data_IF_907475441505
#
_entry.id   IF_907475441505
#
_cell.length_a   1.000
_cell.length_b   1.000
_cell.length_c   1.000
_cell.angle_alpha   90.00
_cell.angle_beta   90.00
_cell.angle_gamma   90.00
#
_symmetry.space_group_name_H-M   'P 1'
#
loop_
_entity.id
_entity.type
_entity.pdbx_description
1 polymer ?
#
# COMPACT_ATOMS: atom_id res chain seq x y z
N UNK A 1 -38.62 -26.88 22.70
CA UNK A 1 -37.19 -27.05 23.94
C UNK A 1 -36.82 -28.45 22.92
N UNK A 2 -35.79 -28.68 22.35
CA UNK A 2 -35.06 -29.54 21.44
C UNK A 2 -33.28 -29.79 22.65
N UNK A 3 -33.69 -30.69 23.63
CA UNK A 3 -32.68 -31.36 23.86
C UNK A 3 -31.51 -32.00 23.20
N UNK A 4 -30.24 -31.34 23.35
CA UNK A 4 -29.10 -32.05 22.87
C UNK A 4 -28.44 -32.59 23.53
N UNK A 5 -28.45 -34.27 23.77
CA UNK A 5 -27.37 -34.53 24.99
C UNK A 5 -25.96 -34.86 24.27
N UNK A 6 -25.14 -34.46 24.70
CA UNK A 6 -23.70 -34.32 24.35
C UNK A 6 -23.04 -35.51 25.18
N UNK A 7 -22.29 -36.61 25.15
CA UNK A 7 -21.46 -37.29 25.81
C UNK A 7 -20.18 -36.90 26.10
N UNK A 8 -19.62 -36.58 26.87
CA UNK A 8 -18.48 -35.77 27.20
C UNK A 8 -17.08 -36.96 26.75
N UNK A 9 -17.10 -37.61 25.24
CA UNK A 9 -15.52 -37.95 25.17
C UNK A 9 -15.17 -37.25 24.01
N UNK A 10 -13.44 -35.96 24.76
CA UNK A 10 -12.89 -35.60 23.53
C UNK A 10 -13.54 -34.49 23.00
N UNK A 11 -13.51 -32.91 23.67
CA UNK A 11 -13.31 -31.68 22.76
C UNK A 11 -11.57 -31.98 22.04
N UNK A 12 -12.08 -32.40 20.75
CA UNK A 12 -11.42 -31.93 19.35
C UNK A 12 -12.17 -31.67 18.54
N UNK A 13 -12.16 -30.49 18.41
CA UNK A 13 -12.38 -29.80 16.87
C UNK A 13 -12.29 -30.71 15.60
N UNK A 14 -13.72 -30.79 15.33
CA UNK A 14 -14.03 -31.10 13.49
C UNK A 14 -14.72 -31.80 13.70
N UNK A 15 -15.68 -30.76 12.35
CA UNK A 15 -16.83 -31.41 11.88
C UNK A 15 -16.53 -32.49 10.94
N UNK A 16 -16.28 -33.70 11.44
CA UNK A 16 -16.20 -35.06 10.60
C UNK A 16 -17.50 -35.76 10.81
N UNK A 17 -18.37 -36.09 10.10
CA UNK A 17 -19.29 -36.99 10.30
C UNK A 17 -18.05 -38.80 9.34
N UNK A 18 -17.78 -39.37 10.94
CA UNK A 18 -17.62 -40.61 10.16
C UNK A 18 -17.91 -41.68 10.67
N UNK A 19 -18.83 -42.43 9.92
CA UNK A 19 -19.39 -43.66 10.38
C UNK A 19 -18.45 -45.03 10.01
N UNK A 20 -18.04 -45.58 11.52
CA UNK A 20 -16.90 -46.62 11.08
C UNK A 20 -16.78 -47.21 12.49
N UNK A 21 -17.66 -48.28 13.16
CA UNK A 21 -17.91 -48.77 14.03
C UNK A 21 -16.69 -49.33 14.82
N UNK A 22 -16.06 -49.01 16.50
CA UNK A 22 -15.36 -49.74 17.23
C UNK A 22 -14.82 -49.13 17.67
N UNK A 23 -14.79 -48.47 18.94
CA UNK A 23 -14.00 -47.59 19.70
C UNK A 23 -14.43 -48.19 21.55
N UNK A 24 -13.32 -48.17 22.38
CA UNK A 24 -13.70 -49.45 23.82
C UNK A 24 -14.50 -48.61 24.61
N UNK A 25 -15.00 -49.59 25.40
CA UNK A 25 -16.03 -49.53 26.57
C UNK A 25 -15.12 -48.15 27.57
N UNK A 26 -15.91 -47.07 28.07
CA UNK A 26 -15.61 -46.14 29.21
C UNK A 26 -16.21 -46.19 30.39
N UNK A 27 -15.54 -46.44 31.44
CA UNK A 27 -16.46 -46.72 32.66
C UNK A 27 -17.42 -46.06 33.29
N UNK A 28 -18.56 -46.23 33.30
CA UNK A 28 -19.65 -45.28 33.47
C UNK A 28 -19.53 -44.73 34.87
N UNK A 29 -19.09 -44.73 35.91
CA UNK A 29 -19.32 -44.45 37.49
C UNK A 29 -19.13 -42.97 37.43
N UNK A 30 -18.45 -41.72 36.76
CA UNK A 30 -18.71 -40.41 36.99
C UNK A 30 -18.69 -39.31 36.24
N UNK A 31 -19.47 -39.64 35.07
CA UNK A 31 -20.16 -38.79 33.82
C UNK A 31 -20.29 -37.64 34.74
N UNK A 32 -19.75 -36.13 34.77
CA UNK A 32 -20.42 -35.04 35.13
C UNK A 32 -21.38 -34.67 33.95
N UNK A 33 -22.63 -34.53 33.97
CA UNK A 33 -22.98 -34.46 32.40
C UNK A 33 -23.36 -32.96 32.80
N UNK A 34 -23.11 -32.11 32.17
CA UNK A 34 -23.32 -31.02 31.12
C UNK A 34 -24.48 -30.59 30.67
N UNK A 35 -25.48 -30.55 30.73
CA UNK A 35 -26.67 -29.85 29.82
C UNK A 35 -26.58 -28.47 29.47
N UNK A 36 -26.57 -28.22 28.25
CA UNK A 36 -26.79 -27.18 27.59
C UNK A 36 -28.45 -27.20 27.09
N UNK A 37 -28.93 -26.47 27.52
CA UNK A 37 -30.18 -26.15 27.33
C UNK A 37 -30.56 -24.24 26.06
N UNK A 38 -30.61 -24.83 25.08
CA UNK A 38 -30.52 -24.06 23.93
C UNK A 38 -32.44 -23.39 23.82
N UNK A 39 -32.59 -22.04 24.20
CA UNK A 39 -33.92 -21.93 24.09
C UNK A 39 -34.15 -20.93 22.76
N UNK A 40 -35.44 -21.62 21.86
CA UNK A 40 -35.53 -21.54 20.52
C UNK A 40 -36.44 -20.27 20.40
N UNK A 41 -36.96 -20.37 21.47
CA UNK A 41 -38.67 -19.53 21.46
C UNK A 41 -38.37 -18.23 21.73
N UNK A 42 -37.22 -18.37 22.74
CA UNK A 42 -37.00 -16.36 22.88
C UNK A 42 -35.25 -16.37 22.39
N UNK A 43 -35.42 -16.06 21.15
CA UNK A 43 -33.92 -15.65 20.55
C UNK A 43 -33.19 -14.75 20.58
N UNK A 44 -33.59 -13.83 22.13
CA UNK A 44 -32.95 -12.86 22.77
C UNK A 44 -32.71 -11.84 21.54
N UNK A 45 -31.89 -10.45 22.06
CA UNK A 45 -31.32 -9.29 21.03
C UNK A 45 -30.82 -10.09 19.46
N UNK A 46 -31.16 -8.67 18.80
CA UNK A 46 -30.47 -9.39 17.55
C UNK A 46 -29.01 -9.12 17.88
N UNK A 47 -28.36 -9.63 16.90
CA UNK A 47 -27.14 -9.75 16.84
C UNK A 47 -26.41 -8.30 15.65
N UNK A 48 -25.78 -7.04 16.07
CA UNK A 48 -25.41 -6.97 14.94
C UNK A 48 -24.76 -7.17 14.25
N UNK A 49 -25.14 -6.76 12.83
CA UNK A 49 -23.74 -7.31 11.80
C UNK A 49 -22.49 -6.58 11.79
N UNK A 50 -22.22 -5.50 12.53
CA UNK A 50 -20.89 -4.83 13.24
C UNK A 50 -20.86 -5.68 14.43
N UNK A 51 -21.38 -6.45 14.87
CA UNK A 51 -20.76 -7.25 16.11
C UNK A 51 -18.89 -7.58 15.91
N UNK A 52 -18.70 -7.99 14.32
CA UNK A 52 -17.40 -8.41 14.44
C UNK A 52 -16.79 -7.61 13.08
N UNK A 53 -15.76 -7.15 13.17
CA UNK A 53 -15.08 -6.07 12.35
C UNK A 53 -13.41 -6.43 12.53
N UNK A 54 -13.03 -5.28 11.64
CA UNK A 54 -11.12 -5.65 11.50
C UNK A 54 -10.73 -3.83 11.56
N UNK A 55 -9.50 -4.10 11.95
CA UNK A 55 -8.76 -2.94 12.51
C UNK A 55 -7.46 -2.65 11.02
N UNK A 56 -7.39 -1.71 10.55
CA UNK A 56 -6.35 -1.52 9.32
C UNK A 56 -5.78 -0.41 10.48
N UNK A 57 -4.19 -0.17 10.76
CA UNK A 57 -3.58 0.54 11.17
C UNK A 57 -2.56 0.92 9.80
N UNK A 58 -2.35 2.05 9.53
CA UNK A 58 -1.11 2.32 8.68
C UNK A 58 0.17 1.97 9.12
N UNK A 59 0.75 1.04 8.23
CA UNK A 59 2.16 0.33 8.22
C UNK A 59 2.40 -0.26 9.44
N UNK A 60 1.80 -0.86 10.08
CA UNK A 60 2.13 -1.66 11.47
C UNK A 60 2.82 -3.09 10.81
N UNK A 61 3.78 -3.41 10.95
CA UNK A 61 4.60 -4.36 10.24
C UNK A 61 4.68 -4.44 8.92
N UNK A 62 4.28 -3.56 8.15
CA UNK A 62 4.44 -2.91 6.49
C UNK A 62 3.29 -3.47 6.60
N UNK A 63 1.84 -3.82 6.87
CA UNK A 63 0.48 -4.59 6.52
C UNK A 63 0.04 -3.42 5.38
N UNK A 64 0.63 -1.93 5.47
CA UNK A 64 -0.34 -1.00 3.91
C UNK A 64 1.19 -0.90 3.27
N UNK A 65 2.03 -0.25 3.37
CA UNK A 65 3.16 -0.10 2.32
C UNK A 65 4.03 -1.49 2.68
N UNK A 66 3.90 -2.41 1.18
CA UNK A 66 4.72 -3.81 1.07
C UNK A 66 3.88 -4.46 1.25
N UNK A 67 2.54 -4.57 1.54
CA UNK A 67 1.29 -5.06 2.36
C UNK A 67 0.50 -5.26 1.34
N UNK A 68 -1.19 -4.60 1.83
CA UNK A 68 -2.83 -4.48 1.55
C UNK A 68 -2.16 -3.43 0.45
N UNK A 69 -1.32 -2.28 0.21
CA UNK A 69 -1.21 -1.95 -1.09
C UNK A 69 -0.34 -2.75 -2.08
N UNK A 70 -0.83 -2.20 -3.03
CA UNK A 70 0.04 -3.31 -3.95
C UNK A 70 1.51 -2.84 -4.56
N UNK A 71 1.73 -1.77 -4.49
CA UNK A 71 2.96 -1.00 -5.44
C UNK A 71 4.13 -1.80 -4.90
N UNK A 72 5.05 -2.74 -5.15
CA UNK A 72 6.16 -3.16 -5.58
C UNK A 72 7.29 -2.92 -5.18
N UNK A 73 7.07 -1.14 -5.78
CA UNK A 73 8.59 -0.76 -5.36
C UNK A 73 8.80 0.07 -4.13
N UNK A 74 10.04 -0.77 -3.44
CA UNK A 74 10.24 -0.10 -1.68
C UNK A 74 10.87 1.35 -1.89
N UNK A 75 10.31 2.33 -1.51
CA UNK A 75 10.94 3.44 -1.06
C UNK A 75 11.19 4.15 -2.67
N UNK A 76 9.67 4.24 -3.05
CA UNK A 76 9.53 4.82 -4.60
C UNK A 76 9.70 6.20 -5.18
N UNK A 77 9.81 6.90 -4.16
CA UNK A 77 10.05 8.53 -4.20
C UNK A 77 11.26 8.77 -3.08
N UNK A 78 12.02 7.61 -2.61
CA UNK A 78 13.22 8.43 -1.45
C UNK A 78 12.83 9.14 -0.29
N UNK A 79 11.57 9.13 0.06
CA UNK A 79 11.12 9.61 1.37
C UNK A 79 11.52 9.07 2.25
N UNK A 80 11.65 7.92 1.99
CA UNK A 80 12.35 7.31 3.66
C UNK A 80 13.31 7.62 4.26
N UNK A 81 13.25 8.09 5.26
CA UNK A 81 14.10 8.72 6.23
C UNK A 81 14.39 9.74 5.88
N UNK A 82 13.54 10.54 5.23
CA UNK A 82 13.89 12.01 4.68
C UNK A 82 14.58 11.80 3.54
N UNK A 83 15.11 10.91 2.60
CA UNK A 83 16.11 11.01 1.38
C UNK A 83 17.22 9.88 1.69
N UNK A 84 17.24 8.37 1.68
CA UNK A 84 17.61 7.32 1.43
C UNK A 84 17.78 6.36 0.31
N UNK A 85 18.56 6.18 -0.34
CA UNK A 85 18.69 4.96 -1.30
C UNK A 85 18.29 3.75 -0.54
N UNK A 86 17.55 3.32 0.71
CA UNK A 86 17.42 2.37 0.79
C UNK A 86 16.19 1.52 -0.10
N UNK A 87 16.27 -0.08 -0.19
CA UNK A 87 15.94 -1.10 -1.56
C UNK A 87 16.72 -0.44 -3.04
N UNK A 88 17.39 0.40 -3.51
CA UNK A 88 18.29 0.77 -4.61
C UNK A 88 19.34 0.29 -4.62
N UNK A 89 20.29 0.04 -5.88
CA UNK A 89 21.23 -0.49 -6.33
C UNK A 89 21.84 -0.14 -7.47
N UNK A 90 23.11 0.23 -7.79
CA UNK A 90 23.34 0.42 -9.30
C UNK A 90 23.79 -0.86 -9.88
N UNK A 91 23.79 -0.92 -11.21
CA UNK A 91 24.69 -2.24 -11.42
C UNK A 91 25.66 -1.31 -12.80
N UNK A 92 26.44 -2.30 -13.38
CA UNK A 92 27.46 -1.81 -14.56
C UNK A 92 28.33 -0.75 -14.05
N UNK A 93 28.09 0.10 -14.98
CA UNK A 93 29.43 0.57 -14.78
C UNK A 93 28.73 2.70 -13.96
N UNK A 94 27.82 2.66 -13.89
CA UNK A 94 26.74 3.41 -13.49
C UNK A 94 26.70 3.54 -11.95
N UNK A 95 26.14 5.01 -11.61
CA UNK A 95 26.64 5.31 -10.01
C UNK A 95 25.16 5.62 -9.95
N UNK A 96 24.11 5.60 -8.68
CA UNK A 96 23.13 6.18 -7.97
C UNK A 96 23.52 7.04 -7.10
N UNK A 97 23.25 8.27 -6.71
CA UNK A 97 22.94 9.63 -5.47
C UNK A 97 21.62 9.84 -5.47
N UNK A 98 21.43 10.26 -4.27
CA UNK A 98 20.46 11.09 -3.74
C UNK A 98 20.92 12.61 -4.50
N UNK A 99 19.81 13.52 -4.93
CA UNK A 99 20.02 14.63 -5.28
C UNK A 99 18.55 15.34 -4.94
N UNK A 100 18.04 16.73 -4.53
CA UNK A 100 17.24 17.82 -3.98
C UNK A 100 16.97 19.29 -5.16
N UNK A 101 18.05 19.46 -5.86
CA UNK A 101 18.28 20.40 -6.85
C UNK A 101 16.79 20.28 -8.28
N UNK A 102 16.11 20.93 -7.88
CA UNK A 102 15.19 21.23 -8.99
C UNK A 102 14.31 20.38 -8.94
N UNK A 103 13.65 19.85 -7.73
CA UNK A 103 12.90 18.18 -7.29
C UNK A 103 11.55 18.57 -8.20
N UNK A 104 10.89 17.06 -8.13
CA UNK A 104 10.01 16.93 -9.47
C UNK A 104 8.40 18.04 -8.74
N UNK A 105 8.78 17.62 -7.09
CA UNK A 105 7.71 18.96 -6.44
C UNK A 105 7.52 19.22 -5.31
N UNK A 106 7.36 20.07 -4.50
CA UNK A 106 7.61 20.75 -3.20
C UNK A 106 7.37 19.17 -1.63
N UNK A 107 6.63 18.33 -2.58
CA UNK A 107 6.55 17.37 -1.59
C UNK A 107 7.12 16.30 -2.23
N UNK A 108 8.11 15.72 -2.95
CA UNK A 108 8.82 14.99 -3.59
C UNK A 108 10.42 15.56 -3.69
N UNK A 109 11.00 15.82 -2.68
CA UNK A 109 12.04 17.42 -2.63
C UNK A 109 13.31 16.44 -2.84
N UNK A 110 13.12 14.86 -2.81
CA UNK A 110 14.21 14.18 -3.13
C UNK A 110 13.90 13.48 -4.30
N UNK A 111 14.80 12.82 -5.17
CA UNK A 111 15.44 12.37 -6.43
C UNK A 111 16.59 11.45 -6.67
N UNK A 112 16.47 10.22 -7.25
CA UNK A 112 17.54 9.62 -7.81
C UNK A 112 18.40 10.10 -9.02
N UNK A 113 19.44 10.45 -9.06
CA UNK A 113 20.52 10.65 -10.23
C UNK A 113 21.03 9.46 -10.31
N UNK A 114 21.14 9.37 -11.48
CA UNK A 114 21.96 8.09 -11.83
C UNK A 114 22.93 8.77 -13.24
N UNK A 115 24.09 8.24 -12.43
CA UNK A 115 25.30 9.07 -13.15
C UNK A 115 26.17 8.10 -13.67
N UNK A 116 26.15 7.88 -15.46
CA UNK A 116 27.18 7.17 -15.99
C UNK A 116 28.33 7.56 -16.55
N UNK A 117 29.23 6.99 -16.41
CA UNK A 117 30.88 7.43 -17.23
C UNK A 117 30.48 7.86 -18.42
N UNK A 118 31.07 8.43 -19.26
CA UNK A 118 31.73 9.03 -20.43
C UNK A 118 31.76 7.49 -21.33
N UNK A 119 30.43 7.14 -22.27
CA UNK A 119 30.78 5.75 -23.11
C UNK A 119 30.81 4.67 -22.52
N UNK A 120 29.57 4.70 -21.66
CA UNK A 120 29.65 2.60 -20.91
C UNK A 120 29.93 1.95 -22.19
N UNK A 121 30.68 0.66 -21.88
CA UNK A 121 31.06 0.10 -22.22
C UNK A 121 30.28 -1.56 -22.42
N UNK A 122 29.33 -1.28 -21.47
CA UNK A 122 27.73 -2.24 -21.09
C UNK A 122 26.73 -2.04 -20.79
N UNK A 123 25.77 -2.79 -20.53
CA UNK A 123 24.49 -2.22 -20.37
C UNK A 123 24.56 -1.75 -18.63
N UNK A 124 24.15 -0.37 -18.23
CA UNK A 124 24.13 -0.42 -17.32
C UNK A 124 23.21 0.19 -16.27
N UNK A 125 22.49 0.39 -15.05
CA UNK A 125 21.80 1.08 -14.54
C UNK A 125 21.17 0.72 -13.21
N UNK A 126 20.01 0.67 -12.54
CA UNK A 126 19.69 0.39 -11.20
C UNK A 126 18.65 -0.47 -10.82
N UNK A 127 18.69 -0.98 -10.12
CA UNK A 127 17.23 -1.70 -9.65
C UNK A 127 16.83 -1.48 -7.68
N UNK A 128 15.70 -1.83 -7.97
CA UNK A 128 14.82 -1.88 -6.68
C UNK A 128 14.28 -3.74 -6.07
N UNK A 129 14.76 -3.68 -4.59
CA UNK A 129 14.74 -5.05 -4.67
C UNK A 129 13.29 -5.38 -4.07
N UNK A 130 12.59 -4.50 -4.11
CA UNK A 130 10.90 -4.50 -2.99
C UNK A 130 10.89 -4.78 -1.93
N UNK A 131 9.83 -4.77 -1.41
CA UNK A 131 9.84 -5.39 -0.31
C UNK A 131 9.81 -6.48 0.51
N UNK A 132 11.29 -6.88 0.76
CA UNK A 132 12.05 -8.13 1.25
C UNK A 132 12.36 -9.09 0.03
N UNK A 133 11.91 -8.58 -1.29
CA UNK A 133 11.62 -9.42 -2.66
C UNK A 133 10.39 -9.20 -3.28
N UNK A 134 9.94 -9.79 -4.32
CA UNK A 134 8.92 -9.09 -5.54
C UNK A 134 8.56 -10.37 -5.75
N UNK A 135 7.72 -10.79 -6.02
CA UNK A 135 6.79 -12.17 -6.27
C UNK A 135 6.00 -11.77 -7.85
N UNK A 136 7.00 -12.29 -8.68
CA UNK A 136 6.29 -12.11 -10.00
C UNK A 136 6.12 -13.13 -10.28
N UNK A 137 4.79 -12.94 -11.25
CA UNK A 137 3.58 -13.75 -11.90
C UNK A 137 3.43 -13.14 -13.19
N UNK A 138 3.36 -14.49 -14.01
CA UNK A 138 2.93 -14.47 -15.40
C UNK A 138 1.28 -13.15 -15.92
N UNK A 139 1.50 -12.33 -16.07
CA UNK A 139 1.23 -11.20 -15.62
C UNK A 139 1.14 -9.91 -16.61
N UNK A 140 0.08 -8.85 -16.70
CA UNK A 140 0.64 -7.37 -17.32
C UNK A 140 0.50 -6.56 -15.64
N UNK A 141 2.03 -5.77 -15.71
CA UNK A 141 2.04 -5.30 -15.08
C UNK A 141 1.72 -3.39 -15.39
N UNK A 142 1.51 -2.52 -14.48
CA UNK A 142 2.06 -1.24 -14.82
C UNK A 142 2.61 -0.62 -14.26
N UNK A 143 3.83 -0.10 -14.61
CA UNK A 143 4.96 0.76 -14.26
C UNK A 143 4.70 2.05 -14.92
N UNK A 144 5.68 2.99 -14.04
CA UNK A 144 5.31 4.03 -14.41
C UNK A 144 6.85 5.62 -13.48
N UNK A 145 7.32 6.03 -14.05
CA UNK A 145 8.30 7.19 -13.26
C UNK A 145 8.35 7.82 -14.00
N UNK A 146 8.88 9.24 -12.92
CA UNK A 146 9.16 10.20 -13.66
C UNK A 146 10.66 10.58 -14.15
N UNK A 147 11.08 11.14 -15.39
CA UNK A 147 12.70 11.11 -15.77
C UNK A 147 12.83 12.35 -16.19
N UNK A 148 14.04 12.43 -16.47
CA UNK A 148 14.72 13.58 -16.92
C UNK A 148 16.35 13.36 -17.14
N UNK A 149 16.46 13.64 -18.17
CA UNK A 149 18.23 13.79 -19.03
C UNK A 149 18.98 14.98 -18.47
N UNK A 150 19.81 14.95 -17.93
CA UNK A 150 20.54 16.29 -17.53
C UNK A 150 21.63 17.23 -19.09
N UNK A 151 21.54 18.28 -19.72
CA UNK A 151 22.28 18.90 -20.40
C UNK A 151 23.07 18.00 -21.74
N UNK A 152 24.24 17.47 -21.62
CA UNK A 152 24.20 17.14 -22.75
C UNK A 152 24.46 15.28 -22.77
N UNK A 153 23.47 14.76 -21.77
CA UNK A 153 22.98 13.50 -21.33
C UNK A 153 22.44 12.75 -22.54
N UNK A 154 23.07 11.49 -22.82
CA UNK A 154 22.75 10.65 -23.98
C UNK A 154 22.19 9.20 -23.86
N UNK A 155 21.09 8.74 -24.25
CA UNK A 155 20.91 7.74 -24.13
C UNK A 155 21.27 6.86 -25.88
N UNK A 156 21.84 5.60 -25.88
CA UNK A 156 21.41 5.21 -26.96
C UNK A 156 21.19 4.54 -27.27
N UNK A 157 20.42 4.80 -28.92
CA UNK A 157 19.35 4.69 -29.55
C UNK A 157 17.98 5.06 -28.74
N UNK A 158 18.27 6.05 -27.73
CA UNK A 158 16.79 6.64 -27.23
C UNK A 158 15.94 5.67 -26.47
N UNK A 159 16.18 4.53 -25.81
CA UNK A 159 15.75 3.77 -25.43
C UNK A 159 16.05 3.24 -24.21
N UNK A 160 15.42 3.36 -22.98
CA UNK A 160 15.41 2.45 -21.50
C UNK A 160 14.85 1.11 -21.95
N UNK A 161 15.66 0.15 -21.31
CA UNK A 161 14.79 -1.31 -20.76
C UNK A 161 14.58 -1.28 -19.53
N UNK A 162 12.77 -2.02 -19.04
CA UNK A 162 12.62 -1.78 -17.79
C UNK A 162 11.68 -3.06 -17.79
N UNK A 163 12.27 -3.62 -16.73
CA UNK A 163 11.70 -4.54 -16.36
C UNK A 163 12.04 -5.60 -15.09
N UNK A 164 11.36 -7.13 -15.42
CA UNK A 164 12.11 -7.90 -13.43
C UNK A 164 13.21 -8.70 -13.88
N UNK A 165 13.69 -9.03 -13.28
CA UNK A 165 14.93 -9.88 -13.22
C UNK A 165 14.92 -10.51 -11.65
N UNK A 166 15.63 -11.86 -11.80
CA UNK A 166 16.26 -12.30 -11.09
C UNK A 166 17.34 -11.11 -9.98
N UNK A 167 17.72 -11.36 -8.82
CA UNK A 167 18.61 -10.14 -8.08
C UNK A 167 19.78 -10.74 -8.63
N UNK A 168 20.61 -11.74 -9.02
CA UNK A 168 21.52 -12.33 -10.06
C UNK A 168 21.89 -11.59 -11.50
N UNK A 169 20.31 -10.99 -11.95
CA UNK A 169 20.72 -11.08 -13.54
C UNK A 169 20.73 -11.77 -14.35
N UNK A 170 20.94 -13.17 -13.80
CA UNK A 170 20.49 -14.15 -15.03
C UNK A 170 19.68 -14.91 -15.34
N UNK A 171 18.46 -14.33 -14.95
CA UNK A 171 17.27 -14.47 -15.67
C UNK A 171 16.13 -13.19 -15.72
N UNK A 172 15.62 -12.78 -16.61
CA UNK A 172 14.69 -11.76 -17.13
C UNK A 172 13.03 -12.53 -17.13
N UNK A 173 11.87 -11.68 -16.23
CA UNK A 173 10.71 -12.63 -16.51
C UNK A 173 10.24 -11.80 -16.73
N UNK A 174 10.09 -10.52 -16.89
CA UNK A 174 9.62 -9.20 -18.00
C UNK A 174 10.42 -8.19 -18.85
N UNK A 175 9.95 -7.63 -19.48
CA UNK A 175 10.57 -6.57 -20.40
C UNK A 175 9.81 -5.37 -21.09
N UNK A 176 10.37 -4.39 -20.66
CA UNK A 176 9.57 -3.35 -21.80
C UNK A 176 10.71 -2.68 -22.38
N UNK A 177 10.40 -2.08 -23.28
CA UNK A 177 11.37 -0.23 -23.83
C UNK A 177 10.87 0.57 -23.61
N UNK A 178 11.07 1.80 -23.46
CA UNK A 178 10.50 3.20 -23.55
C UNK A 178 11.70 4.07 -23.80
N UNK A 179 11.29 4.75 -25.18
CA UNK A 179 11.81 5.45 -25.78
C UNK A 179 11.27 6.30 -24.47
N UNK A 180 12.62 7.61 -24.77
CA UNK A 180 13.41 8.55 -23.79
C UNK A 180 13.53 9.75 -24.52
N UNK A 181 13.47 9.53 -25.79
CA UNK A 181 14.48 10.51 -27.30
C UNK A 181 13.21 11.80 -27.06
N UNK A 182 12.37 11.08 -26.57
CA UNK A 182 11.55 12.43 -27.30
C UNK A 182 11.20 13.68 -25.60
N UNK A 183 12.04 13.41 -24.36
CA UNK A 183 12.02 14.25 -23.60
C UNK A 183 12.66 15.22 -23.59
N UNK A 184 12.32 16.46 -23.52
CA UNK A 184 13.14 17.72 -23.48
C UNK A 184 14.52 17.58 -22.60
N UNK A 185 15.87 17.82 -22.69
CA UNK A 185 16.39 17.81 -21.23
C UNK A 185 15.87 18.78 -20.04
N UNK A 186 16.42 18.77 -19.04
CA UNK A 186 16.33 19.00 -17.52
C UNK A 186 14.54 19.39 -17.25
N UNK A 187 14.23 18.63 -18.18
CA UNK A 187 12.81 19.14 -17.57
C UNK A 187 12.03 17.54 -17.32
N UNK A 188 11.61 17.25 -16.17
CA UNK A 188 10.43 16.62 -15.90
C UNK A 188 9.40 15.62 -16.54
N UNK A 189 9.58 14.43 -17.13
CA UNK A 189 8.33 13.94 -17.87
C UNK A 189 7.89 12.68 -17.24
N UNK A 190 6.71 12.58 -17.30
CA UNK A 190 6.11 11.13 -16.48
C UNK A 190 5.98 9.97 -18.01
N UNK A 191 6.22 8.74 -17.15
CA UNK A 191 6.57 8.06 -18.10
C UNK A 191 5.15 6.51 -17.89
N UNK A 192 3.92 6.05 -18.52
CA UNK A 192 3.26 5.09 -17.74
C UNK A 192 3.41 4.13 -18.96
N UNK A 193 3.35 2.67 -18.31
CA UNK A 193 3.34 1.62 -19.60
C UNK A 193 3.10 0.44 -18.71
N UNK A 194 2.69 -0.61 -19.56
CA UNK A 194 1.83 -2.21 -19.11
C UNK A 194 3.49 -2.71 -19.76
N UNK A 195 3.95 -3.26 -18.24
CA UNK A 195 4.93 -4.36 -18.50
C UNK A 195 4.60 -5.66 -18.84
N UNK A 196 4.84 -6.59 -19.89
CA UNK A 196 4.11 -7.81 -19.85
C UNK A 196 5.42 -8.85 -19.16
N UNK A 197 5.00 -9.80 -18.13
CA UNK A 197 6.08 -10.70 -17.82
C UNK A 197 5.15 -11.70 -18.28
N UNK A 198 6.47 -13.05 -18.67
CA UNK A 198 6.30 -14.11 -19.87
C UNK A 198 6.90 -14.96 -19.12
N UNK A 199 7.72 -15.23 -18.14
CA UNK A 199 7.91 -15.90 -17.07
C UNK A 199 8.02 -15.79 -14.95
N UNK A 200 7.24 -16.82 -14.55
CA UNK A 200 7.29 -16.43 -12.98
C UNK A 200 8.46 -17.09 -12.51
N UNK A 201 8.62 -16.70 -11.11
CA UNK A 201 9.35 -17.72 -10.59
C UNK A 201 8.60 -18.00 -9.01
N UNK A 202 8.80 -19.25 -8.73
CA UNK A 202 8.79 -19.18 -7.18
C UNK A 202 9.78 -18.95 -6.09
N UNK A 203 10.64 -18.33 -6.73
CA UNK A 203 11.30 -17.12 -5.36
C UNK A 203 10.92 -15.86 -5.23
N UNK A 204 10.92 -15.56 -4.11
CA UNK A 204 10.61 -13.69 -4.55
C UNK A 204 12.64 -12.91 -4.41
N UNK A 205 13.54 -13.23 -4.57
CA UNK A 205 14.97 -12.89 -4.72
C UNK A 205 14.95 -12.43 -6.01
N UNK A 206 14.32 -11.63 -6.44
CA UNK A 206 13.99 -10.32 -7.69
C UNK A 206 14.13 -9.42 -7.62
N UNK A 207 14.29 -8.59 -8.78
CA UNK A 207 14.68 -6.57 -8.65
C UNK A 207 13.68 -5.97 -9.95
N UNK A 208 13.19 -5.27 -9.68
CA UNK A 208 12.39 -4.67 -11.04
C UNK A 208 13.80 -3.66 -11.34
N UNK A 209 14.34 -3.52 -12.42
CA UNK A 209 15.44 -2.74 -12.87
C UNK A 209 14.68 -1.68 -14.33
N UNK A 210 15.63 -0.78 -14.21
CA UNK A 210 16.14 0.33 -15.07
C UNK A 210 17.72 -0.05 -15.53
N UNK A 211 17.53 -0.39 -17.23
CA UNK A 211 18.89 -0.64 -17.56
C UNK A 211 18.94 0.38 -18.95
N UNK A 212 19.97 1.17 -19.09
CA UNK A 212 20.34 2.13 -19.70
C UNK A 212 21.52 1.13 -20.91
N UNK A 213 21.23 0.99 -22.47
CA UNK A 213 22.05 0.64 -23.21
C UNK A 213 23.57 0.96 -23.44
N UNK A 214 24.14 -0.31 -23.78
CA UNK A 214 25.73 0.73 -23.91
C UNK A 214 26.25 1.77 -25.10
N UNK A 215 26.93 2.81 -24.60
CA UNK A 215 27.34 3.70 -25.41
C UNK A 215 26.41 5.21 -25.01
N UNK A 216 25.58 4.34 -23.81
CA UNK A 216 25.06 5.95 -23.04
C UNK A 216 25.78 6.74 -22.13
N UNK A 217 25.81 7.86 -21.90
CA UNK A 217 26.27 9.02 -21.10
C UNK A 217 25.83 10.15 -20.29
N UNK A 218 26.01 10.05 -19.14
CA UNK A 218 25.60 11.66 -18.50
C UNK A 218 25.31 11.30 -17.27
N UNK A 219 24.24 12.69 -17.06
CA UNK A 219 23.15 12.33 -16.13
C UNK A 219 21.86 12.79 -16.04
N UNK A 220 21.14 11.38 -15.52
CA UNK A 220 19.75 11.03 -15.59
C UNK A 220 19.10 11.42 -14.23
N UNK A 221 18.01 11.56 -14.22
CA UNK A 221 17.36 11.93 -12.83
C UNK A 221 15.84 11.02 -12.99
N UNK A 222 15.91 10.70 -11.40
CA UNK A 222 14.23 9.71 -11.61
C UNK A 222 13.16 9.90 -10.74
N UNK A 223 12.14 9.89 -9.99
CA UNK A 223 11.67 10.24 -9.01
C UNK A 223 9.91 9.15 -9.37
N UNK A 224 9.60 8.98 -7.99
CA UNK A 224 8.15 8.48 -8.05
C UNK A 224 8.24 6.85 -9.27
N UNK A 225 9.40 6.32 -9.15
CA UNK A 225 9.18 5.16 -9.61
C UNK A 225 8.38 4.58 -9.10
N UNK A 226 7.16 3.75 -10.07
CA UNK A 226 6.33 2.45 -9.20
C UNK A 226 5.87 1.52 -10.78
N UNK A 227 5.53 0.17 -9.90
CA UNK A 227 4.82 -0.94 -10.34
C UNK A 227 4.28 -1.44 -10.07
N UNK A 228 3.12 -1.35 -10.14
CA UNK A 228 1.94 -2.57 -9.59
C UNK A 228 1.51 -3.97 -10.41
N UNK A 229 1.31 -4.49 -9.63
CA UNK A 229 0.04 -5.79 -10.20
C UNK A 229 -1.25 -5.51 -10.25
N UNK A 230 -1.57 -6.57 -11.27
CA UNK A 230 -3.43 -6.13 -10.70
C UNK A 230 -3.70 -5.82 -9.92
N UNK A 231 -4.94 -4.89 -9.45
CA UNK A 231 -5.44 -4.86 -8.34
C UNK A 231 -6.58 -5.44 -8.07
N UNK A 232 -7.07 -5.54 -6.61
CA UNK A 232 -8.50 -5.67 -6.15
C UNK A 232 -9.03 -4.53 -6.93
N UNK A 233 -10.13 -5.13 -7.13
CA UNK A 233 -11.84 -4.96 -7.86
C UNK A 233 -10.74 -4.10 -9.05
N UNK A 234 -9.86 -3.91 -9.39
CA UNK A 234 -8.83 -3.27 -10.72
C UNK A 234 -8.82 -1.79 -10.45
N UNK A 235 -8.93 -1.44 -8.75
CA UNK A 235 -8.53 -0.21 -8.22
C UNK A 235 -7.77 0.47 -8.97
N UNK A 236 -7.18 1.73 -9.46
CA UNK A 236 -6.02 2.12 -9.83
C UNK A 236 -5.52 2.59 -8.13
N UNK A 237 -4.19 2.49 -8.17
CA UNK A 237 -3.63 2.76 -6.82
C UNK A 237 -4.42 2.02 -5.91
N UNK A 238 -4.56 0.91 -6.15
CA UNK A 238 -5.58 -0.07 -5.16
C UNK A 238 -4.34 -1.15 -4.36
N UNK A 239 -5.71 -2.04 -3.94
CA UNK A 239 -5.18 -3.09 -2.95
C UNK A 239 -4.42 -4.27 -3.41
N UNK A 240 -3.54 -5.13 -3.18
CA UNK A 240 -3.12 -6.38 -3.32
C UNK A 240 -4.31 -7.24 -3.10
N UNK A 241 -4.49 -8.18 -4.71
CA UNK A 241 -5.54 -9.07 -4.84
C UNK A 241 -5.47 -9.95 -3.87
N UNK A 242 -4.72 -10.59 -2.92
CA UNK A 242 -4.53 -12.18 -2.23
C UNK A 242 -4.96 -11.55 -0.92
N UNK A 243 -4.28 -10.15 -0.14
CA UNK A 243 -4.44 -9.50 1.08
C UNK A 243 -5.84 -9.15 1.19
N UNK A 244 -6.36 -8.27 -0.07
CA UNK A 244 -7.49 -8.25 -0.25
C UNK A 244 -8.68 -8.86 -0.17
N UNK A 245 -8.67 -9.90 -0.75
CA UNK A 245 -9.39 -11.22 -0.63
C UNK A 245 -9.31 -12.24 0.77
N UNK A 246 -8.25 -11.76 1.12
CA UNK A 246 -8.25 -13.06 2.47
C UNK A 246 -9.24 -11.82 3.93
N UNK A 247 -9.06 -10.75 3.52
CA UNK A 247 -9.95 -9.38 4.06
C UNK A 247 -11.61 -9.82 4.05
N UNK A 248 -11.92 -9.66 2.49
CA UNK A 248 -12.80 -9.82 1.97
C UNK A 248 -13.47 -11.43 3.28
N UNK A 249 -12.80 -12.29 2.34
CA UNK A 249 -13.28 -13.46 2.87
C UNK A 249 -13.59 -13.61 4.31
N UNK A 250 -13.26 -12.60 5.65
CA UNK A 250 -13.66 -12.47 6.82
C UNK A 250 -15.00 -12.11 6.95
N UNK A 251 -15.69 -11.07 6.02
CA UNK A 251 -16.38 -10.42 6.24
C UNK A 251 -16.43 -9.39 7.28
N UNK A 252 -16.18 -8.75 7.57
CA UNK A 252 -16.08 -7.74 8.49
C UNK A 252 -17.39 -6.96 8.27
N UNK A 253 -17.88 -6.72 9.37
CA UNK A 253 -19.41 -5.87 9.07
C UNK A 253 -18.68 -4.35 9.62
N UNK A 254 -17.56 -4.11 9.91
CA UNK A 254 -17.01 -2.78 9.80
C UNK A 254 -15.51 -2.92 9.64
N UNK A 255 -14.45 -1.91 9.28
CA UNK A 255 -13.44 -1.66 9.57
C UNK A 255 -12.62 -0.22 10.01
N UNK A 256 -11.94 -0.54 11.15
CA UNK A 256 -11.55 1.06 11.92
C UNK A 256 -10.25 1.25 11.20
N UNK A 257 -10.15 2.38 10.54
CA UNK A 257 -9.04 3.26 10.17
C UNK A 257 -8.96 4.43 10.36
N UNK A 258 -7.33 5.59 9.86
CA UNK A 258 -6.48 4.87 9.73
C UNK A 258 -5.65 4.15 10.93
N UNK A 259 -5.96 4.15 11.79
CA UNK A 259 -5.38 4.22 12.87
C UNK A 259 -6.09 2.88 13.90
N UNK A 260 -4.71 2.44 14.94
CA UNK A 260 -4.51 2.81 16.42
C UNK A 260 -3.25 4.33 16.43
N UNK A 261 -2.70 3.85 17.07
CA UNK A 261 -1.00 4.43 16.96
C UNK A 261 -0.24 5.93 15.83
N UNK A 262 -0.79 4.81 14.92
CA UNK A 262 -0.37 5.55 13.87
C UNK A 262 -1.33 7.06 13.21
N UNK A 263 -2.06 7.10 13.65
CA UNK A 263 -2.99 8.37 13.27
C UNK A 263 -2.23 9.68 13.97
N UNK A 264 -2.22 9.00 15.41
CA UNK A 264 -1.35 10.11 16.53
C UNK A 264 -0.08 10.59 15.60
N UNK A 265 0.58 10.20 15.57
CA UNK A 265 1.95 10.09 14.73
C UNK A 265 3.26 10.36 16.38
N UNK A 266 4.23 10.09 15.84
CA UNK A 266 5.58 10.46 16.99
C UNK A 266 5.31 11.67 17.50
N UNK A 267 5.01 12.81 16.78
CA UNK A 267 4.46 13.95 17.28
C UNK A 267 3.49 14.61 16.33
N UNK A 268 3.11 15.64 16.63
CA UNK A 268 1.93 16.82 15.79
C UNK A 268 2.28 16.78 14.88
N UNK A 269 3.22 17.06 14.60
CA UNK A 269 3.60 18.00 13.54
C UNK A 269 4.00 16.37 12.47
N UNK A 270 4.02 15.06 13.11
CA UNK A 270 4.47 14.13 11.72
C UNK A 270 2.93 12.99 12.37
N UNK A 271 1.90 13.45 12.97
CA UNK A 271 0.51 13.10 12.99
C UNK A 271 -0.23 12.79 11.31
N UNK A 272 -0.87 11.57 11.40
CA UNK A 272 -1.66 11.40 10.13
C UNK A 272 -2.52 12.83 9.64
N UNK A 273 -2.15 13.28 8.65
CA UNK A 273 -3.03 14.49 8.04
C UNK A 273 -3.66 14.21 6.83
N UNK A 274 -5.06 14.23 6.73
CA UNK A 274 -5.79 13.41 5.88
C UNK A 274 -5.56 13.95 3.88
N UNK A 275 -5.70 15.49 4.30
CA UNK A 275 -4.95 16.67 2.93
C UNK A 275 -4.05 15.84 2.81
N UNK A 276 -2.95 15.27 2.93
CA UNK A 276 -1.58 14.94 2.24
C UNK A 276 -2.09 13.77 1.39
N UNK A 277 -3.35 12.76 2.19
CA UNK A 277 -3.20 11.52 1.36
C UNK A 277 -3.70 11.40 0.03
N UNK A 278 -4.22 12.41 -0.27
CA UNK A 278 -5.88 12.20 -1.55
C UNK A 278 -5.55 12.89 -2.70
N UNK A 279 -3.88 13.82 -3.07
CA UNK A 279 -3.79 14.29 -4.29
C UNK A 279 -2.96 13.88 -5.05
N UNK A 280 -2.67 13.48 -6.48
CA UNK A 280 -1.82 13.22 -7.28
C UNK A 280 -1.03 12.76 -6.15
N UNK A 281 -0.25 11.67 -6.69
CA UNK A 281 1.38 10.39 -5.78
C UNK A 281 2.68 11.44 -5.50
N UNK A 282 2.75 13.12 -6.33
CA UNK A 282 4.05 13.46 -6.71
C UNK A 282 3.24 14.96 -5.75
N UNK A 283 2.09 14.93 -5.78
CA UNK A 283 1.56 16.16 -4.73
C UNK A 283 1.83 15.37 -2.89
N UNK A 284 1.89 14.18 -2.79
CA UNK A 284 1.71 13.16 -1.43
C UNK A 284 3.44 13.18 -0.76
N UNK A 285 3.25 14.02 0.52
CA UNK A 285 4.78 14.14 0.85
C UNK A 285 4.92 12.75 1.70
N UNK A 286 4.75 12.25 2.20
CA UNK A 286 4.63 10.88 2.62
C UNK A 286 4.85 11.58 4.10
N UNK A 287 5.37 10.69 5.41
CA UNK A 287 5.28 11.22 6.69
C UNK A 287 6.26 10.22 7.50
N UNK A 288 7.14 10.10 8.44
CA UNK A 288 7.26 9.19 9.37
C UNK A 288 6.43 8.71 10.12
N UNK A 289 6.05 7.34 9.70
CA UNK A 289 5.40 6.92 10.61
C UNK A 289 5.99 6.02 12.18
N UNK A 290 4.59 5.91 13.04
CA UNK A 290 5.12 5.33 14.73
C UNK A 290 5.23 4.35 14.99
N UNK A 291 5.38 3.42 13.45
CA UNK A 291 5.96 1.53 13.61
C UNK A 291 7.27 2.00 13.17
N UNK A 292 6.87 1.25 11.36
CA UNK A 292 8.11 0.95 10.56
C UNK A 292 8.14 1.69 9.27
N UNK A 293 9.56 2.13 9.31
CA UNK A 293 9.91 3.21 8.04
C UNK A 293 8.53 4.15 7.95
N UNK A 294 8.49 4.49 6.41
CA UNK A 294 8.11 5.77 6.10
C UNK A 294 6.61 5.48 5.57
N UNK A 295 5.68 6.44 5.54
CA UNK A 295 4.06 5.81 5.07
C UNK A 295 4.70 6.79 3.72
N UNK A 296 4.36 6.12 2.47
CA UNK A 296 4.18 7.02 1.72
C UNK A 296 2.98 7.60 1.13
N UNK A 297 1.82 7.52 1.80
CA UNK A 297 0.62 8.14 1.65
C UNK A 297 0.13 7.55 0.02
N UNK A 298 0.45 6.36 -0.10
CA UNK A 298 0.10 6.19 -1.61
C UNK A 298 -1.27 5.38 -1.51
N UNK A 299 -1.51 4.90 -0.21
CA UNK A 299 -2.85 4.31 -0.13
C UNK A 299 -3.25 5.08 0.53
N UNK A 300 -3.66 5.99 0.58
CA UNK A 300 -4.49 6.95 1.22
C UNK A 300 -6.37 6.99 1.54
N UNK A 301 -6.66 8.17 2.29
CA UNK A 301 -8.06 7.66 2.44
C UNK A 301 -8.51 7.85 1.29
N UNK A 302 -8.61 8.44 0.37
CA UNK A 302 -9.37 7.60 -0.95
C UNK A 302 -9.25 6.29 -0.90
N UNK A 303 -8.24 5.36 -1.02
CA UNK A 303 -7.96 4.28 -1.40
C UNK A 303 -8.20 3.29 -0.40
N UNK A 304 -8.33 3.36 1.08
CA UNK A 304 -8.48 2.75 2.11
C UNK A 304 -9.83 2.90 2.24
N UNK A 305 -10.94 4.13 2.11
CA UNK A 305 -12.28 4.07 2.47
C UNK A 305 -13.02 2.88 1.54
N UNK A 306 -12.78 3.38 -0.07
CA UNK A 306 -12.81 2.74 -1.47
C UNK A 306 -12.80 1.09 -1.04
N UNK A 307 -11.36 0.75 -0.40
CA UNK A 307 -11.33 -0.95 0.15
C UNK A 307 -12.05 -1.16 0.74
N UNK A 308 -12.34 -0.55 1.59
CA UNK A 308 -13.42 -0.86 2.90
C UNK A 308 -14.88 -1.04 2.36
N UNK A 309 -15.36 -0.67 1.23
CA UNK A 309 -16.41 -0.69 0.69
C UNK A 309 -16.41 -1.55 -0.50
N UNK A 310 -15.05 -1.60 -0.95
CA UNK A 310 -15.61 -2.84 -2.30
C UNK A 310 -15.19 -4.28 -1.18
N UNK A 311 -14.62 -4.04 -0.22
CA UNK A 311 -14.61 -5.74 0.53
C UNK A 311 -16.31 -5.69 1.48
N UNK A 312 -17.33 -5.00 1.19
CA UNK A 312 -18.66 -4.78 1.87
C UNK A 312 -18.90 -4.60 2.84
N UNK A 313 -17.63 -3.76 3.42
CA UNK A 313 -17.35 -3.60 5.40
C UNK A 313 -18.09 -1.82 5.36
N UNK A 314 -18.28 -1.38 5.99
CA UNK A 314 -18.48 -0.11 7.17
C UNK A 314 -17.18 0.47 7.09
N UNK A 315 -16.99 1.90 7.27
CA UNK A 315 -16.21 2.14 7.63
C UNK A 315 -15.91 2.86 8.82
N UNK A 316 -15.01 2.73 9.86
CA UNK A 316 -14.91 3.65 10.53
C UNK A 316 -14.02 4.37 11.25
N UNK A 317 -14.26 5.78 10.86
CA UNK A 317 -12.96 6.71 10.99
C UNK A 317 -12.60 6.87 11.99
N UNK A 318 -10.95 7.26 12.47
CA UNK A 318 -10.87 7.73 13.41
C UNK A 318 -10.06 8.82 12.83
N UNK A 319 -9.94 10.29 14.08
CA UNK A 319 -9.91 11.39 13.95
C UNK A 319 -8.75 11.84 14.44
N UNK A 320 -7.72 13.09 13.93
CA UNK A 320 -6.85 13.19 15.02
C UNK A 320 -7.65 14.47 15.95
N UNK A 321 -6.79 13.64 17.37
CA UNK A 321 -7.74 14.81 18.84
C UNK A 321 -6.56 15.47 19.25
N UNK A 322 -5.36 15.85 18.99
CA UNK A 322 -4.91 16.62 19.34
C UNK A 322 -3.71 16.31 20.33
N UNK A 323 -3.35 14.94 20.32
CA UNK A 323 -2.73 14.14 21.39
C UNK A 323 -1.74 13.24 20.43
N UNK A 324 -0.53 13.32 20.45
CA UNK A 324 0.60 12.29 19.79
C UNK A 324 0.91 11.73 21.08
N UNK A 325 2.32 11.06 20.49
CA UNK A 325 2.94 9.81 21.03
C UNK A 325 3.75 9.99 22.17
N UNK A 326 4.63 11.39 21.40
CA UNK A 326 5.70 12.29 22.54
C UNK A 326 4.82 12.67 23.40
N UNK A 327 3.81 12.11 24.22
CA UNK A 327 3.07 12.82 25.50
C UNK A 327 2.48 14.05 25.30
N UNK A 328 2.67 14.82 24.27
CA UNK A 328 2.06 16.26 23.95
C UNK A 328 0.56 16.54 23.68
N UNK A 329 -0.13 17.29 24.16
CA UNK A 329 -1.60 17.49 23.70
C UNK A 329 -1.52 19.30 23.49
N UNK A 330 -2.35 19.36 22.11
CA UNK A 330 -2.31 20.42 21.77
C UNK A 330 -3.06 21.29 22.90
N UNK A 331 -3.01 22.84 23.11
CA UNK A 331 -3.56 23.77 23.69
C UNK A 331 -4.78 23.70 23.37
N UNK A 332 -5.86 23.78 24.67
CA UNK A 332 -7.12 24.00 24.38
C UNK A 332 -7.69 25.35 23.14
N UNK A 333 -6.71 26.24 23.78
CA UNK A 333 -6.90 27.54 22.34
C UNK A 333 -5.82 27.41 21.70
N UNK A 334 -5.48 26.57 21.11
CA UNK A 334 -4.73 26.17 19.70
C UNK A 334 -5.25 25.19 19.30
N UNK A 335 -6.59 24.46 19.71
CA UNK A 335 -6.92 23.46 19.19
C UNK A 335 -7.54 23.79 17.41
N UNK A 336 -8.05 24.92 17.50
CA UNK A 336 -9.28 25.48 16.63
C UNK A 336 -8.46 25.06 14.64
N UNK A 337 -7.31 25.19 14.71
CA UNK A 337 -6.82 24.37 13.49
C UNK A 337 -7.49 23.37 13.31
N UNK A 338 -6.95 22.24 14.35
CA UNK A 338 -7.28 20.84 14.21
C UNK A 338 -8.53 20.54 13.80
N UNK A 339 -9.24 21.58 14.98
CA UNK A 339 -11.03 21.11 14.58
C UNK A 339 -11.74 21.48 13.30
N UNK A 340 -11.04 22.38 12.46
CA UNK A 340 -11.06 22.94 11.25
C UNK A 340 -10.60 21.63 10.02
N UNK A 341 -9.48 21.47 10.43
CA UNK A 341 -9.00 20.30 9.59
C UNK A 341 -9.90 18.89 9.80
N UNK A 342 -10.48 18.36 10.93
CA UNK A 342 -11.71 17.25 11.43
C UNK A 342 -12.84 17.88 10.38
N UNK A 343 -13.30 18.85 10.35
CA UNK A 343 -14.35 19.48 9.37
C UNK A 343 -14.00 19.42 7.96
N UNK A 344 -13.36 19.71 7.41
CA UNK A 344 -12.65 19.51 6.31
C UNK A 344 -12.42 18.29 6.15
N UNK A 345 -12.10 17.45 6.26
CA UNK A 345 -11.82 16.15 6.09
C UNK A 345 -13.88 15.12 6.21
N UNK A 346 -14.48 14.97 7.60
CA UNK A 346 -15.48 14.72 7.41
C UNK A 346 -16.44 15.82 6.43
N UNK A 347 -16.88 16.89 5.64
CA UNK A 347 -17.02 17.83 4.77
C UNK A 347 -16.44 17.02 3.25
N UNK A 348 -15.37 16.75 3.12
CA UNK A 348 -14.89 15.68 2.09
C UNK A 348 -15.27 14.63 1.97
N UNK A 349 -15.53 14.20 2.97
CA UNK A 349 -15.93 12.51 2.88
C UNK A 349 -17.77 12.47 2.79
N UNK A 350 -18.43 12.74 3.44
CA UNK A 350 -19.83 13.04 3.46
C UNK A 350 -20.07 14.42 2.66
N UNK A 351 -19.83 14.93 2.34
CA UNK A 351 -20.79 16.21 1.69
C UNK A 351 -20.98 16.17 0.35
N UNK A 352 -22.37 16.65 0.14
CA UNK A 352 -22.66 16.04 -1.64
C UNK A 352 -21.81 17.73 -2.16
N UNK A 353 -21.22 16.94 -3.81
CA UNK A 353 -20.43 17.80 -4.22
C UNK A 353 -21.05 19.22 -4.71
N UNK A 354 -22.12 19.33 -5.07
CA UNK A 354 -23.28 20.67 -5.48
C UNK A 354 -23.19 21.69 -4.18
N UNK A 355 -22.67 21.49 -3.22
CA UNK A 355 -23.48 22.69 -2.21
C UNK A 355 -21.81 22.81 -1.45
N UNK A 356 -20.45 21.80 -1.14
CA UNK A 356 -19.69 21.97 -0.12
C UNK A 356 -18.16 21.72 -1.04
N UNK A 357 -17.16 22.63 -0.82
CA UNK A 357 -16.64 22.74 -1.77
C UNK A 357 -15.44 21.60 -1.39
N UNK A 358 -15.45 20.71 -0.46
CA UNK A 358 -14.66 19.69 0.18
C UNK A 358 -15.37 18.29 -0.74
N UNK A 359 -16.51 18.41 -0.62
CA UNK A 359 -17.46 17.54 -1.90
C UNK A 359 -17.03 17.62 -3.00
N UNK A 360 -16.71 19.00 -3.54
CA UNK A 360 -16.45 19.17 -4.94
C UNK A 360 -15.09 18.98 -5.46
N UNK A 361 -14.29 18.90 -3.87
CA UNK A 361 -12.58 18.50 -4.23
C UNK A 361 -12.83 17.06 -4.20
N UNK A 362 -13.33 16.12 -3.33
CA UNK A 362 -13.53 14.18 -3.45
C UNK A 362 -13.97 14.08 -5.00
N UNK A 363 -14.88 14.79 -5.61
CA UNK A 363 -15.56 14.71 -7.29
C UNK A 363 -14.02 14.65 -7.94
N UNK A 364 -14.31 15.93 -7.95
CA UNK A 364 -12.47 16.36 -8.80
C UNK A 364 -11.10 15.45 -8.79
N UNK A 365 -11.21 14.51 -7.66
CA UNK A 365 -9.91 13.51 -7.24
C UNK A 365 -10.57 12.52 -7.72
N UNK A 366 -11.70 12.31 -8.54
CA UNK A 366 -12.16 10.78 -8.94
C UNK A 366 -13.23 9.72 -7.90
N UNK A 367 -14.13 10.49 -6.96
CA UNK A 367 -14.92 10.18 -6.24
C UNK A 367 -16.49 10.92 -6.40
N UNK A 368 -17.10 10.77 -7.00
CA UNK A 368 -18.39 11.24 -6.96
C UNK A 368 -19.16 11.43 -5.78
N UNK A 369 -19.22 10.26 -5.68
CA UNK A 369 -20.17 9.68 -4.34
C UNK A 369 -19.56 9.61 -2.81
N UNK A 370 -20.28 10.33 -1.67
CA UNK A 370 -20.21 10.61 -0.81
C UNK A 370 -19.60 9.29 0.03
N UNK A 371 -18.70 8.76 0.89
CA UNK A 371 -18.68 7.78 1.50
C UNK A 371 -19.89 7.11 2.91
N UNK A 372 -19.96 6.22 3.39
CA UNK A 372 -20.99 5.89 4.02
C UNK A 372 -19.98 5.66 5.55
N UNK A 373 -19.86 6.94 6.03
CA UNK A 373 -18.98 6.98 7.05
C UNK A 373 -19.80 6.83 8.43
N UNK A 374 -19.35 5.87 9.68
CA UNK A 374 -20.07 5.75 10.89
C UNK A 374 -19.29 6.34 11.81
#
# INVERSE_FOLDING_TARGET
MKQITLPLVGFIACLVIKISSGWPTVNENNINVVSLNIDNANTGQNIPSTMHGAILETNINRDDDGGLYAELIYNRAFQEKGGSLDGWSSFGQGSIALNTSQPLSSALPVHLRYSLIENSTSPSGFRNGGFYGINIQVQNYTASFFYRSLGEAYVAGGQLSIGFSSSTGQMTYGLSTIDVSIVPADNWFPFSFTLPVFSNTSSVKNVFFVEFPAGSKGDFEFNLVSCFPPTYKDRVNGARMDIAQAFADLKPGYVRLPGGNDLEGPTILERFIWNNTIDLLENRPGRRGTWTGYNTEGFGLIELLTFVEDIGAIPVLAIYAGYSLDGKAVPQDELQPYIDEVINELDFLTASASNNSMGALRERLGRSEPFDIK
#
